data_IF_128534252998
#
_entry.id   IF_128534252998
#
_cell.length_a   1.000
_cell.length_b   1.000
_cell.length_c   1.000
_cell.angle_alpha   90.00
_cell.angle_beta   90.00
_cell.angle_gamma   90.00
#
_symmetry.space_group_name_H-M   'P 1'
#
loop_
_entity.id
_entity.type
_entity.pdbx_description
1 polymer ?
#
# COMPACT_ATOMS: atom_id res chain seq x y z
N UNK A 1 4.51 13.60 -6.41
CA UNK A 1 4.14 12.33 -6.12
C UNK A 1 5.67 11.41 -5.91
N UNK A 2 5.69 11.07 -4.65
CA UNK A 2 7.12 9.86 -4.75
C UNK A 2 7.49 8.88 -5.53
N UNK A 3 5.83 8.07 -5.84
CA UNK A 3 6.04 7.18 -7.25
C UNK A 3 6.89 7.67 -8.21
N UNK A 4 6.01 9.11 -8.51
CA UNK A 4 6.31 10.04 -9.66
C UNK A 4 8.02 10.45 -9.90
N UNK A 5 8.41 10.68 -8.82
CA UNK A 5 9.64 10.57 -8.63
C UNK A 5 10.88 9.51 -8.35
N UNK A 6 10.26 8.05 -8.37
CA UNK A 6 10.85 7.41 -7.95
C UNK A 6 11.43 7.60 -6.74
N UNK A 7 10.91 7.85 -5.52
CA UNK A 7 11.52 7.63 -4.42
C UNK A 7 10.84 7.45 -3.39
N UNK A 8 10.49 6.60 -3.12
CA UNK A 8 9.71 5.61 -2.06
C UNK A 8 10.43 6.21 -0.42
N UNK A 9 12.11 6.65 -0.43
CA UNK A 9 12.15 7.18 0.96
C UNK A 9 11.52 8.30 1.26
N UNK A 10 10.97 9.20 0.84
CA UNK A 10 10.02 10.37 1.03
C UNK A 10 8.76 9.87 1.89
N UNK A 11 8.33 8.53 1.27
CA UNK A 11 6.89 7.69 1.98
C UNK A 11 7.16 7.24 3.00
N UNK A 12 8.00 6.33 3.13
CA UNK A 12 8.41 5.31 3.91
C UNK A 12 9.33 6.21 5.23
N UNK A 13 9.67 7.42 5.22
CA UNK A 13 10.25 8.10 5.69
C UNK A 13 8.94 9.13 7.07
N UNK A 14 8.24 9.51 6.20
CA UNK A 14 7.04 10.06 6.23
C UNK A 14 6.03 9.32 7.22
N UNK A 15 6.26 7.51 6.95
CA UNK A 15 5.47 6.98 8.01
C UNK A 15 5.99 6.47 8.88
N UNK A 16 7.68 6.43 9.16
CA UNK A 16 8.21 6.27 10.07
C UNK A 16 7.98 7.59 11.71
N UNK A 17 7.96 8.47 10.66
CA UNK A 17 7.85 9.69 11.46
C UNK A 17 6.35 9.79 12.50
N UNK A 18 5.38 9.39 11.49
CA UNK A 18 4.17 9.79 11.88
C UNK A 18 3.80 8.23 13.03
N UNK A 19 4.39 6.92 12.52
CA UNK A 19 4.09 6.01 12.90
C UNK A 19 4.85 4.67 13.58
N UNK A 20 6.30 5.18 13.27
CA UNK A 20 7.44 4.51 14.01
C UNK A 20 7.68 3.86 15.44
N UNK A 21 8.38 3.16 15.10
CA UNK A 21 8.69 2.58 16.75
C UNK A 21 9.26 3.25 17.78
N UNK A 22 9.63 4.73 17.68
CA UNK A 22 10.15 5.42 18.24
C UNK A 22 9.28 6.41 19.19
N UNK A 23 9.54 6.65 19.95
CA UNK A 23 8.46 7.27 21.33
C UNK A 23 8.21 8.86 20.72
N UNK A 24 9.19 9.51 20.10
CA UNK A 24 8.45 10.71 19.51
C UNK A 24 7.54 10.67 18.34
N UNK A 25 6.78 9.45 18.01
CA UNK A 25 6.20 10.18 17.09
C UNK A 25 5.36 10.82 17.41
N UNK A 26 4.41 11.12 15.71
CA UNK A 26 3.75 12.00 16.24
C UNK A 26 2.10 11.60 16.63
N UNK A 27 1.93 10.08 15.51
CA UNK A 27 0.37 9.35 15.55
C UNK A 27 0.50 7.90 16.19
N UNK A 28 1.61 7.77 17.38
CA UNK A 28 1.35 6.61 17.20
C UNK A 28 0.18 6.01 18.30
N UNK A 29 -0.81 4.76 18.13
CA UNK A 29 -1.91 4.50 18.71
C UNK A 29 -3.28 4.78 17.91
N UNK A 30 -2.99 5.87 17.25
CA UNK A 30 -3.67 6.97 16.89
C UNK A 30 -4.40 6.12 15.52
N UNK A 31 -5.74 5.62 15.17
CA UNK A 31 -6.23 5.58 14.15
C UNK A 31 -6.85 6.44 12.87
N UNK A 32 -5.59 7.07 11.93
CA UNK A 32 -6.17 8.01 10.82
C UNK A 32 -6.89 7.87 9.70
N UNK A 33 -7.97 8.41 9.48
CA UNK A 33 -8.42 8.77 7.78
C UNK A 33 -7.46 8.48 7.14
N UNK A 34 -6.89 7.70 6.31
CA UNK A 34 -5.97 7.62 5.28
C UNK A 34 -6.61 7.67 3.87
N UNK A 35 -6.14 8.31 3.06
CA UNK A 35 -6.74 8.53 1.38
C UNK A 35 -5.75 9.05 0.45
N UNK A 36 -5.84 8.50 -0.54
CA UNK A 36 -5.18 8.83 -2.12
C UNK A 36 -5.68 10.18 -2.41
N UNK A 37 -6.80 10.31 -2.50
CA UNK A 37 -7.36 11.33 -3.38
C UNK A 37 -9.04 12.01 -2.89
N UNK A 38 -9.57 12.50 -2.86
CA UNK A 38 -11.01 12.75 -2.41
C UNK A 38 -11.77 14.22 -3.32
N UNK A 39 -12.72 14.43 -2.77
CA UNK A 39 -13.51 15.60 -3.39
C UNK A 39 -12.86 16.78 -3.51
N UNK A 40 -11.66 17.20 -2.91
CA UNK A 40 -11.43 18.49 -3.21
C UNK A 40 -9.37 18.56 -3.52
N UNK A 41 -9.29 17.53 -3.94
CA UNK A 41 -8.06 17.69 -4.55
C UNK A 41 -7.99 16.43 -6.22
N UNK A 42 -7.07 16.97 -6.87
CA UNK A 42 -6.91 15.74 -8.02
C UNK A 42 -6.73 14.30 -7.97
N UNK A 43 -7.78 13.56 -8.59
CA UNK A 43 -7.52 12.77 -8.61
C UNK A 43 -6.09 11.67 -8.58
N UNK A 44 -6.17 10.63 -8.21
CA UNK A 44 -4.59 9.68 -7.78
C UNK A 44 -4.16 9.29 -9.41
N UNK A 45 -5.17 8.84 -10.22
CA UNK A 45 -5.43 8.64 -11.67
C UNK A 45 -5.24 9.70 -12.58
N UNK A 46 -5.42 10.97 -12.29
CA UNK A 46 -4.63 12.11 -12.91
C UNK A 46 -3.10 12.62 -12.34
N UNK A 47 -2.98 12.19 -11.13
CA UNK A 47 -1.14 12.56 -10.57
C UNK A 47 -0.36 11.86 -11.33
N UNK A 48 -0.61 10.38 -11.05
CA UNK A 48 0.46 9.55 -11.72
C UNK A 48 0.81 9.64 -12.81
N UNK A 49 1.92 9.72 -13.39
CA UNK A 49 3.09 9.61 -14.47
C UNK A 49 3.01 8.09 -15.20
N UNK A 50 2.33 7.10 -14.50
CA UNK A 50 2.79 5.95 -14.95
C UNK A 50 1.68 4.74 -14.14
N UNK A 51 0.44 4.66 -14.71
CA UNK A 51 -0.66 4.22 -14.78
C UNK A 51 -0.39 2.72 -13.94
N UNK A 52 0.52 1.84 -14.42
CA UNK A 52 1.44 0.54 -12.93
C UNK A 52 1.42 0.71 -11.88
N UNK A 53 1.47 2.27 -11.17
CA UNK A 53 1.95 2.55 -10.01
C UNK A 53 0.38 2.60 -9.44
N UNK A 54 -0.47 2.92 -10.05
CA UNK A 54 -2.07 2.74 -9.47
C UNK A 54 -2.57 1.52 -8.43
N UNK A 55 -2.32 0.52 -8.95
CA UNK A 55 -2.40 -0.78 -7.29
C UNK A 55 -1.78 -0.29 -6.46
N UNK A 56 -0.06 0.19 -6.56
CA UNK A 56 1.08 0.00 -5.63
C UNK A 56 0.26 0.74 -4.59
N UNK A 57 -0.09 2.10 -4.93
CA UNK A 57 -0.38 2.94 -4.18
C UNK A 57 -1.55 2.54 -3.67
N UNK A 58 -2.89 2.02 -3.74
CA UNK A 58 -3.37 1.64 -2.93
C UNK A 58 -3.39 0.24 -2.27
N UNK A 59 -2.15 -0.25 -2.77
CA UNK A 59 -1.34 -1.62 -1.54
C UNK A 59 -0.48 -0.77 -0.53
N UNK A 60 -0.36 0.24 -0.88
CA UNK A 60 0.37 0.86 0.28
C UNK A 60 -0.44 1.59 1.41
N UNK A 61 -1.45 2.04 0.39
CA UNK A 61 -2.73 2.67 2.24
C UNK A 61 -3.48 1.86 2.95
N UNK A 62 -3.57 0.55 2.12
CA UNK A 62 -4.20 -0.58 2.98
C UNK A 62 -2.66 -0.96 3.68
N UNK A 63 -2.27 -1.38 3.17
CA UNK A 63 -0.87 -2.19 4.36
C UNK A 63 -0.31 -1.00 5.24
N UNK A 64 -0.44 0.22 4.99
CA UNK A 64 -0.02 1.59 6.33
C UNK A 64 -0.84 1.32 7.48
N UNK A 65 -0.72 2.07 8.48
CA UNK A 65 -1.25 2.84 9.80
C UNK A 65 -2.33 3.42 9.14
N UNK A 66 -3.60 2.64 9.97
CA UNK A 66 -4.73 4.29 9.45
C UNK A 66 -5.72 2.94 8.65
N UNK A 67 -7.16 4.08 8.75
CA UNK A 67 -8.39 3.77 8.13
C UNK A 67 -8.63 3.66 6.96
N UNK A 68 -8.35 2.71 5.39
CA UNK A 68 -8.20 3.27 4.15
C UNK A 68 -9.77 3.48 3.92
N UNK A 69 -9.57 4.86 2.97
CA UNK A 69 -10.54 5.45 2.72
C UNK A 69 -10.57 5.91 1.10
N UNK A 70 -11.30 5.06 -0.08
CA UNK A 70 -11.62 4.99 -0.88
C UNK A 70 -12.34 5.60 -1.80
N UNK A 71 -12.36 6.71 -2.39
CA UNK A 71 -13.27 8.01 -3.02
C UNK A 71 -13.59 7.24 -4.26
N UNK A 72 -14.74 7.67 -4.20
CA UNK A 72 -15.96 6.83 -5.62
C UNK A 72 -15.14 6.96 -6.58
N UNK A 73 -15.52 5.86 -7.62
CA UNK A 73 -14.69 6.08 -8.99
C UNK A 73 -13.09 6.10 -9.04
N UNK A 74 -12.73 6.02 -7.73
CA UNK A 74 -11.30 5.89 -7.61
C UNK A 74 -10.97 4.72 -7.84
N UNK A 75 -11.22 3.69 -7.02
CA UNK A 75 -11.45 2.38 -7.35
C UNK A 75 -11.55 1.66 -8.76
N UNK A 76 -11.96 2.23 -9.87
CA UNK A 76 -11.74 2.28 -11.55
C UNK A 76 -10.74 2.50 -11.57
N UNK A 77 -9.98 3.63 -11.58
CA UNK A 77 -9.17 4.54 -11.64
C UNK A 77 -9.76 5.84 -12.77
N UNK A 78 -10.98 6.15 -12.58
CA UNK A 78 -11.65 7.61 -12.78
C UNK A 78 -10.39 8.83 -12.86
N UNK A 79 -10.65 9.43 -13.46
CA UNK A 79 -9.33 10.88 -13.93
C UNK A 79 -10.15 11.89 -13.42
N UNK A 80 -9.38 12.73 -13.43
CA UNK A 80 -10.22 14.33 -12.78
C UNK A 80 -9.15 15.43 -12.20
N UNK A 81 -8.68 16.51 -12.82
CA UNK A 81 -8.33 17.53 -12.59
C UNK A 81 -8.63 18.54 -11.53
N UNK A 82 -8.26 19.34 -10.63
CA UNK A 82 -8.84 20.17 -9.87
C UNK A 82 -8.69 21.69 -10.59
N UNK A 83 -7.88 21.74 -11.29
CA UNK A 83 -7.66 22.92 -12.42
C UNK A 83 -9.06 22.95 -13.17
N UNK A 84 -9.62 21.79 -13.28
CA UNK A 84 -11.00 21.81 -14.20
C UNK A 84 -12.08 22.20 -13.36
N UNK A 85 -12.16 22.37 -12.36
CA UNK A 85 -13.06 22.87 -11.42
C UNK A 85 -13.97 21.53 -10.70
N UNK A 86 -14.53 21.82 -9.74
CA UNK A 86 -15.55 20.62 -8.81
C UNK A 86 -15.78 19.43 -9.23
N UNK A 87 -16.77 19.91 -10.31
CA UNK A 87 -17.28 18.84 -11.16
C UNK A 87 -16.28 18.03 -12.01
N UNK A 88 -15.12 18.30 -12.49
CA UNK A 88 -14.33 17.45 -12.96
C UNK A 88 -14.08 15.88 -12.14
N UNK A 89 -13.72 16.66 -10.25
CA UNK A 89 -13.32 15.96 -9.45
C UNK A 89 -15.32 14.85 -8.65
N UNK A 90 -16.15 15.58 -9.13
CA UNK A 90 -17.31 15.05 -8.53
C UNK A 90 -18.61 14.54 -9.20
N UNK A 91 -17.58 13.64 -10.73
CA UNK A 91 -18.30 13.19 -11.90
C UNK A 91 -19.74 12.27 -11.38
N UNK A 92 -20.32 12.43 -11.75
CA UNK A 92 -21.67 11.34 -11.92
C UNK A 92 -21.46 10.18 -12.59
N UNK A 93 -21.33 9.02 -12.36
CA UNK A 93 -21.49 7.79 -13.23
C UNK A 93 -22.82 7.05 -12.93
N UNK A 94 -23.13 6.56 -14.26
CA UNK A 94 -24.42 5.71 -14.24
C UNK A 94 -24.38 4.48 -13.97
N UNK A 95 -23.27 4.02 -13.45
CA UNK A 95 -22.87 2.86 -12.63
C UNK A 95 -21.55 2.24 -12.41
N UNK A 96 -21.27 1.70 -11.32
CA UNK A 96 -19.43 1.32 -10.72
C UNK A 96 -19.66 0.63 -12.21
N UNK A 97 -17.88 1.05 -12.46
CA UNK A 97 -16.74 -0.19 -13.13
C UNK A 97 -16.44 -1.06 -12.39
N UNK A 98 -16.36 -2.24 -12.61
CA UNK A 98 -15.84 -3.50 -12.15
C UNK A 98 -14.20 -3.89 -13.31
N UNK A 99 -13.43 -3.32 -12.50
CA UNK A 99 -12.02 -3.68 -13.56
C UNK A 99 -11.06 -4.45 -12.52
N UNK A 100 -9.33 -4.90 -13.32
CA UNK A 100 -8.71 -5.52 -12.25
C UNK A 100 -8.36 -4.79 -11.29
N UNK A 101 -8.04 -3.30 -11.55
CA UNK A 101 -7.79 -2.23 -10.46
C UNK A 101 -8.87 -2.24 -9.04
N UNK A 102 -10.34 -2.36 -9.15
CA UNK A 102 -11.10 -2.36 -8.30
C UNK A 102 -11.10 -3.77 -7.80
N UNK A 103 -11.19 -4.97 -8.54
CA UNK A 103 -11.05 -6.54 -7.82
C UNK A 103 -9.77 -6.44 -7.16
N UNK A 104 -8.47 -5.89 -7.63
CA UNK A 104 -7.64 -5.95 -6.38
C UNK A 104 -7.50 -4.87 -5.05
N UNK A 105 -8.13 -3.80 -5.57
CA UNK A 105 -8.48 -3.41 -3.83
C UNK A 105 -9.35 -3.97 -3.54
N UNK A 106 -10.74 -4.82 -3.77
CA UNK A 106 -11.38 -5.73 -3.16
C UNK A 106 -10.85 -6.67 -2.27
N UNK A 107 -9.56 -6.92 -3.12
CA UNK A 107 -8.41 -8.45 -2.12
C UNK A 107 -7.41 -7.67 -0.86
N UNK A 108 -7.16 -6.47 -1.50
CA UNK A 108 -6.52 -5.24 -0.14
C UNK A 108 -7.60 -5.32 0.80
N UNK A 109 -8.41 -4.89 0.60
CA UNK A 109 -10.09 -4.63 1.69
C UNK A 109 -9.99 -5.84 2.40
N UNK A 110 -9.98 -7.14 1.85
CA UNK A 110 -10.33 -8.00 2.19
C UNK A 110 -9.28 -8.65 3.10
N UNK A 111 -8.18 -8.56 2.76
CA UNK A 111 -6.87 -8.85 3.60
C UNK A 111 -6.69 -7.77 4.76
N UNK A 112 -7.18 -6.79 4.61
CA UNK A 112 -6.89 -5.33 5.58
C UNK A 112 -8.15 -6.09 7.23
N UNK A 113 -9.25 -6.33 5.89
CA UNK A 113 -10.06 -6.69 7.29
C UNK A 113 -9.99 -8.38 8.22
N UNK A 114 -9.22 -8.85 7.40
CA UNK A 114 -8.82 -10.27 8.41
C UNK A 114 -7.60 -10.40 8.91
N UNK A 115 -6.92 -9.36 9.06
CA UNK A 115 -5.86 -9.11 9.81
C UNK A 115 -6.20 -8.25 10.80
N UNK A 116 -5.31 -8.84 12.09
CA UNK A 116 -5.35 -7.96 13.16
C UNK A 116 -4.47 -6.97 13.13
N UNK A 117 -2.77 -7.55 12.80
CA UNK A 117 -1.59 -6.63 12.27
C UNK A 117 -2.03 -5.73 11.06
N UNK A 118 -2.17 -5.77 10.40
CA UNK A 118 -2.56 -4.85 9.01
C UNK A 118 -3.38 -3.34 10.03
N UNK A 119 -4.46 -3.69 11.10
CA UNK A 119 -5.19 -3.06 11.64
C UNK A 119 -4.62 -2.18 12.19
N UNK A 120 -4.44 -2.96 13.36
CA UNK A 120 -3.54 -2.44 14.66
C UNK A 120 -2.07 -2.44 15.22
N UNK A 121 -1.47 -3.04 14.06
CA UNK A 121 0.04 -4.07 14.18
C UNK A 121 1.19 -2.51 14.43
N UNK A 122 1.73 -2.60 14.95
CA UNK A 122 3.31 -1.69 14.99
C UNK A 122 3.79 -1.41 13.83
N UNK A 123 3.94 -0.67 13.12
CA UNK A 123 4.71 -0.07 12.08
C UNK A 123 6.22 0.28 11.81
N UNK A 124 7.25 -0.88 10.88
CA UNK A 124 8.32 -0.92 11.27
C UNK A 124 9.39 -1.06 9.66
N UNK A 125 10.21 -0.28 9.31
CA UNK A 125 11.02 -0.55 7.62
C UNK A 125 11.75 -1.65 8.14
N UNK A 126 11.78 -2.74 6.89
CA UNK A 126 12.52 -3.58 6.70
C UNK A 126 13.74 -3.38 5.77
N UNK A 127 12.73 -3.11 3.99
CA UNK A 127 13.99 -2.97 3.06
C UNK A 127 13.42 -1.70 3.00
N UNK A 128 14.45 -0.35 2.54
CA UNK A 128 13.91 0.81 1.41
C UNK A 128 14.86 1.32 0.47
N UNK A 129 14.71 1.14 -0.47
CA UNK A 129 15.47 2.06 -1.96
C UNK A 129 14.27 3.06 -2.57
N UNK A 130 15.63 3.02 -3.43
CA UNK A 130 14.39 4.44 -4.44
C UNK A 130 12.98 3.61 -5.33
N UNK A 131 12.89 2.79 -5.19
CA UNK A 131 11.79 1.57 -5.97
C UNK A 131 11.24 0.80 -5.42
N UNK A 132 12.00 0.07 -4.21
CA UNK A 132 11.19 -0.94 -3.11
C UNK A 132 11.14 -0.27 -2.12
N UNK A 133 10.11 -0.87 -1.00
CA UNK A 133 9.96 -1.02 0.23
C UNK A 133 9.35 -2.09 0.63
N UNK A 134 9.83 -2.84 1.79
CA UNK A 134 9.20 -3.72 2.66
C UNK A 134 9.12 -2.95 4.22
N UNK A 135 7.55 -2.99 4.83
CA UNK A 135 7.69 -2.51 6.20
C UNK A 135 6.81 -3.89 6.47
N UNK A 136 6.88 -3.93 8.21
CA UNK A 136 6.43 -4.87 8.85
C UNK A 136 5.17 -4.13 9.30
N UNK A 137 4.22 -5.06 9.40
CA UNK A 137 3.15 -4.90 10.90
C UNK A 137 3.11 -5.82 11.80
N UNK A 138 3.22 -5.65 13.11
CA UNK A 138 2.92 -6.50 13.74
C UNK A 138 2.01 -6.31 15.13
N UNK A 139 1.16 -7.12 15.26
CA UNK A 139 0.56 -7.06 16.71
C UNK A 139 -0.26 -8.78 17.21
N UNK A 140 -0.19 -8.87 18.92
CA UNK A 140 -0.72 -9.96 19.07
C UNK A 140 -0.65 -11.43 18.55
N UNK A 141 1.03 -11.50 18.56
CA UNK A 141 1.56 -12.71 17.44
C UNK A 141 1.20 -12.64 16.19
N UNK A 142 0.40 -12.11 15.69
CA UNK A 142 0.45 -11.42 14.23
C UNK A 142 1.45 -10.70 13.36
N UNK A 143 2.48 -11.29 12.15
CA UNK A 143 3.08 -10.36 11.43
C UNK A 143 2.39 -10.60 10.33
N UNK A 144 2.44 -9.42 9.64
CA UNK A 144 2.43 -8.96 8.05
C UNK A 144 4.07 -8.22 7.26
N UNK A 145 4.59 -8.27 6.28
CA UNK A 145 5.40 -7.90 5.46
C UNK A 145 4.86 -7.60 4.27
N UNK A 146 4.89 -6.26 4.33
CA UNK A 146 4.54 -5.10 3.07
C UNK A 146 4.95 -5.06 2.22
N UNK A 147 5.18 -5.88 1.17
CA UNK A 147 6.36 -5.56 -0.15
C UNK A 147 5.59 -4.91 -1.44
N UNK A 148 6.61 -4.09 -1.70
CA UNK A 148 5.94 -3.18 -2.42
C UNK A 148 7.20 -3.24 -3.37
N UNK A 149 6.77 -3.59 -5.14
CA UNK A 149 8.23 -3.48 -6.23
C UNK A 149 7.69 -1.87 -7.43
N UNK A 150 7.89 -0.83 -6.94
CA UNK A 150 7.35 0.55 -7.61
C UNK A 150 8.22 0.11 -9.37
N UNK A 151 9.67 -0.72 -9.49
CA UNK A 151 10.04 -0.79 -10.73
C UNK A 151 9.31 -1.53 -11.38
N UNK A 152 10.03 -0.98 -12.69
CA UNK A 152 9.82 -2.22 -14.41
C UNK A 152 10.75 -2.95 -14.00
N UNK A 153 11.44 -3.38 -13.62
CA UNK A 153 12.46 -4.67 -13.82
C UNK A 153 12.33 -5.34 -11.95
N UNK A 154 12.62 -6.73 -12.04
CA UNK A 154 12.17 -7.66 -10.73
C UNK A 154 13.57 -7.00 -9.95
N UNK A 155 13.09 -7.45 -8.87
CA UNK A 155 13.86 -7.50 -7.32
C UNK A 155 13.88 -8.41 -6.55
N UNK A 156 15.07 -8.60 -6.56
CA UNK A 156 15.47 -10.00 -5.00
C UNK A 156 15.90 -8.86 -3.93
N UNK A 157 15.36 -9.25 -2.61
CA UNK A 157 15.26 -8.68 -1.73
C UNK A 157 15.67 -9.55 -0.82
N UNK A 158 17.04 -9.19 0.08
CA UNK A 158 17.85 -10.06 1.17
C UNK A 158 17.55 -9.46 2.61
N UNK A 159 16.37 -10.07 3.48
CA UNK A 159 16.37 -9.30 4.63
C UNK A 159 16.22 -10.74 5.43
N UNK A 160 16.45 -10.59 6.95
CA UNK A 160 15.68 -11.73 7.73
C UNK A 160 14.53 -11.07 7.98
N UNK A 161 13.44 -12.23 7.46
CA UNK A 161 11.82 -12.35 7.62
C UNK A 161 11.50 -12.30 9.10
N UNK A 162 12.65 -12.76 9.72
CA UNK A 162 12.22 -13.68 11.40
C UNK A 162 11.42 -14.99 11.34
N UNK A 163 11.03 -15.16 9.83
CA UNK A 163 10.00 -16.67 9.62
C UNK A 163 10.62 -17.69 8.64
N UNK A 164 10.54 -18.35 8.43
CA UNK A 164 10.89 -19.01 7.03
C UNK A 164 10.06 -19.36 5.59
N UNK A 165 8.43 -19.36 6.37
CA UNK A 165 7.43 -19.23 5.47
C UNK A 165 6.19 -18.47 4.95
N UNK A 166 5.34 -17.51 4.57
CA UNK A 166 4.35 -16.63 4.81
C UNK A 166 3.01 -17.26 3.78
N UNK A 167 1.99 -16.72 4.05
CA UNK A 167 1.16 -17.17 2.81
C UNK A 167 0.64 -15.18 2.35
N UNK A 168 0.96 -15.10 1.39
CA UNK A 168 -0.16 -13.64 0.72
C UNK A 168 -0.84 -13.86 0.59
N UNK A 169 -1.68 -12.54 1.79
CA UNK A 169 -2.91 -12.38 2.12
C UNK A 169 -3.76 -11.88 0.76
N UNK A 170 -3.04 -11.05 -0.35
CA UNK A 170 -3.64 -9.90 -1.80
C UNK A 170 -3.89 -11.94 -2.36
N UNK A 171 -3.05 -12.51 -3.04
CA UNK A 171 -3.12 -13.92 -4.02
C UNK A 171 -3.40 -15.00 -3.28
N UNK A 172 -3.21 -15.52 -2.10
CA UNK A 172 -3.56 -16.79 -0.85
C UNK A 172 -2.10 -17.42 -1.52
N UNK A 173 -1.04 -16.95 -2.38
CA UNK A 173 -0.26 -18.11 -2.72
C UNK A 173 1.03 -18.18 -1.64
N UNK A 174 1.95 -19.31 -1.05
CA UNK A 174 2.89 -19.60 -0.18
C UNK A 174 4.13 -18.72 -0.76
N UNK A 175 4.83 -18.05 0.32
CA UNK A 175 6.22 -17.77 0.16
C UNK A 175 7.23 -17.86 1.15
N UNK A 176 8.15 -18.51 0.59
CA UNK A 176 9.67 -19.42 1.17
C UNK A 176 10.68 -17.90 1.00
N UNK A 177 11.08 -17.66 2.41
CA UNK A 177 12.11 -16.27 2.59
C UNK A 177 13.31 -16.65 2.24
N UNK A 178 13.63 -18.00 1.98
CA UNK A 178 14.79 -18.98 1.99
C UNK A 178 15.40 -18.57 0.99
N UNK A 179 16.49 -18.20 0.65
CA UNK A 179 17.74 -17.54 -0.69
C UNK A 179 17.32 -16.28 -1.36
N UNK A 180 16.43 -15.77 -0.40
CA UNK A 180 15.76 -14.05 -1.09
C UNK A 180 14.31 -14.30 -1.43
N UNK A 181 13.92 -12.89 -1.40
CA UNK A 181 12.69 -12.55 -1.91
C UNK A 181 12.25 -11.97 -2.76
N UNK A 182 11.92 -12.53 -4.31
CA UNK A 182 11.63 -12.20 -5.39
C UNK A 182 10.46 -11.02 -5.76
N UNK A 183 10.31 -10.10 -6.04
CA UNK A 183 9.36 -9.08 -6.17
C UNK A 183 9.51 -8.95 -7.86
N UNK A 184 8.44 -9.37 -8.33
CA UNK A 184 7.71 -8.86 -9.65
C UNK A 184 8.34 -7.43 -10.15
N UNK A 185 7.82 -7.13 -11.12
CA UNK A 185 7.75 -5.84 -11.81
C UNK A 185 6.45 -4.89 -11.10
N UNK A 186 6.62 -4.16 -10.91
CA UNK A 186 5.30 -3.35 -10.17
C UNK A 186 4.30 -3.90 -9.54
N UNK A 187 4.70 -5.07 -8.64
CA UNK A 187 3.90 -5.80 -7.73
C UNK A 187 4.08 -5.03 -6.33
N UNK A 188 2.98 -5.73 -5.56
CA UNK A 188 2.86 -5.81 -3.92
C UNK A 188 2.40 -7.13 -3.00
N UNK A 189 2.52 -7.36 -2.50
CA UNK A 189 2.57 -8.47 -1.63
C UNK A 189 2.22 -8.17 0.31
N UNK A 190 1.19 -8.84 0.57
CA UNK A 190 0.81 -8.68 1.90
C UNK A 190 1.33 -10.29 2.76
N UNK A 191 2.83 -10.67 2.70
CA UNK A 191 3.28 -11.90 3.69
C UNK A 191 3.00 -11.60 4.97
N UNK A 192 1.88 -12.69 5.21
CA UNK A 192 1.66 -13.26 6.42
C UNK A 192 2.48 -14.04 6.88
N UNK A 193 3.47 -14.02 8.15
CA UNK A 193 4.30 -14.59 8.69
C UNK A 193 4.00 -15.93 9.03
N UNK A 194 3.90 -17.01 9.43
CA UNK A 194 3.68 -18.26 9.45
C UNK A 194 4.12 -18.60 11.14
N UNK A 195 3.70 -18.66 12.27
CA UNK A 195 3.75 -18.84 13.45
C UNK A 195 5.03 -19.76 13.69
#
# INVERSE_FOLDING_TARGET
SSFNSMNLFEIVHSLLRQFGPENWTLYKGLHLLSFVDNHDVTRIASILSNEKHLPLIYALMFGMPGIPCVYYGSEWGAKGNKSEGDQALRACFEAPVENELSEFISRLAEAKKNSHALNYGAFRSVVLTNKQCIFERAADGERVLVAINADSEPYTAHFDAGCGMAVDLISGENHDFGGGSQLAPYSAYFWKCEA
#
